data_IF_447172461507
#
_entry.id   IF_447172461507
#
_cell.length_a   1.000
_cell.length_b   1.000
_cell.length_c   1.000
_cell.angle_alpha   90.00
_cell.angle_beta   90.00
_cell.angle_gamma   90.00
#
_symmetry.space_group_name_H-M   'P 1'
#
loop_
_entity.id
_entity.type
_entity.pdbx_description
1 polymer ?
#
# COMPACT_ATOMS: atom_id res chain seq x y z
N UNK A 1 21.62 -10.37 -53.01
CA UNK A 1 22.74 -10.03 -51.51
C UNK A 1 22.10 -9.09 -50.34
N UNK A 2 21.42 -8.35 -51.30
CA UNK A 2 20.59 -7.48 -50.28
C UNK A 2 19.42 -7.97 -48.90
N UNK A 3 18.83 -9.20 -49.85
CA UNK A 3 18.01 -9.62 -48.69
C UNK A 3 18.07 -10.44 -47.63
N UNK A 4 18.93 -11.19 -47.68
CA UNK A 4 20.09 -12.11 -46.50
C UNK A 4 20.64 -11.21 -45.15
N UNK A 5 21.06 -9.87 -45.44
CA UNK A 5 20.96 -9.11 -44.94
C UNK A 5 20.33 -8.32 -43.82
N UNK A 6 19.08 -8.05 -44.50
CA UNK A 6 17.83 -7.78 -43.97
C UNK A 6 17.39 -8.58 -42.67
N UNK A 7 17.41 -10.22 -43.34
CA UNK A 7 17.17 -11.01 -42.21
C UNK A 7 17.96 -10.97 -41.12
N UNK A 8 18.92 -11.26 -41.60
CA UNK A 8 20.20 -11.66 -40.36
C UNK A 8 20.06 -10.28 -39.12
N UNK A 9 19.60 -9.20 -39.97
CA UNK A 9 19.76 -8.09 -38.86
C UNK A 9 18.29 -8.02 -38.20
N UNK A 10 16.86 -8.23 -38.66
CA UNK A 10 15.89 -8.59 -38.26
C UNK A 10 15.90 -10.00 -36.96
N UNK A 11 16.65 -10.79 -37.12
CA UNK A 11 16.71 -12.05 -36.51
C UNK A 11 17.84 -11.54 -35.17
N UNK A 12 19.35 -10.71 -35.37
CA UNK A 12 19.76 -10.29 -34.55
C UNK A 12 19.24 -9.41 -33.48
N UNK A 13 18.25 -8.11 -34.10
CA UNK A 13 17.22 -7.61 -33.43
C UNK A 13 16.32 -8.08 -32.46
N UNK A 14 15.75 -9.40 -32.88
CA UNK A 14 15.17 -10.16 -32.06
C UNK A 14 15.69 -10.88 -31.39
N UNK A 15 16.89 -11.48 -31.00
CA UNK A 15 17.83 -12.12 -30.37
C UNK A 15 17.85 -11.06 -29.20
N UNK A 16 18.45 -10.03 -29.54
CA UNK A 16 18.95 -8.84 -28.81
C UNK A 16 17.69 -8.97 -27.65
N UNK A 17 16.41 -8.70 -28.70
CA UNK A 17 15.18 -8.10 -27.34
C UNK A 17 15.16 -9.22 -26.26
N UNK A 18 14.94 -10.76 -27.15
CA UNK A 18 15.30 -11.87 -26.12
C UNK A 18 16.24 -11.90 -25.18
N UNK A 19 17.28 -11.72 -25.47
CA UNK A 19 18.07 -11.59 -24.43
C UNK A 19 17.84 -10.21 -23.30
N UNK A 20 17.35 -9.11 -23.58
CA UNK A 20 17.25 -8.16 -22.95
C UNK A 20 15.75 -8.28 -22.01
N UNK A 21 14.81 -9.39 -22.23
CA UNK A 21 14.00 -9.46 -21.76
C UNK A 21 13.84 -10.87 -20.69
N UNK A 22 14.86 -11.35 -21.06
CA UNK A 22 15.76 -12.52 -20.26
C UNK A 22 16.39 -11.88 -19.27
N UNK A 23 17.46 -11.29 -19.52
CA UNK A 23 18.35 -10.32 -18.93
C UNK A 23 17.62 -9.54 -17.89
N UNK A 24 16.27 -8.70 -17.98
CA UNK A 24 15.69 -7.51 -17.28
C UNK A 24 14.81 -8.57 -16.18
N UNK A 25 14.15 -9.94 -16.83
CA UNK A 25 13.87 -10.94 -15.71
C UNK A 25 14.80 -11.29 -14.49
N UNK A 26 15.97 -11.36 -14.95
CA UNK A 26 17.03 -12.04 -14.00
C UNK A 26 17.52 -10.55 -13.31
N UNK A 27 17.63 -9.33 -13.63
CA UNK A 27 18.30 -8.40 -12.91
C UNK A 27 17.17 -7.87 -11.82
N UNK A 28 15.90 -8.13 -12.50
CA UNK A 28 14.85 -7.90 -11.26
C UNK A 28 15.05 -9.04 -9.92
N UNK A 29 15.12 -9.94 -10.51
CA UNK A 29 15.37 -11.23 -9.51
C UNK A 29 16.71 -11.05 -8.64
N UNK A 30 17.86 -10.72 -9.15
CA UNK A 30 18.84 -10.79 -8.35
C UNK A 30 18.92 -9.38 -7.87
N UNK A 31 17.93 -8.89 -7.51
CA UNK A 31 18.08 -7.70 -6.13
C UNK A 31 17.39 -8.45 -4.90
N UNK A 32 18.21 -7.88 -4.03
CA UNK A 32 17.72 -8.69 -2.51
C UNK A 32 16.23 -8.17 -2.11
N UNK A 33 15.26 -7.51 -2.75
CA UNK A 33 14.48 -6.34 -2.43
C UNK A 33 12.96 -7.61 -2.76
N UNK A 34 13.15 -8.35 -3.43
CA UNK A 34 12.20 -9.62 -3.42
C UNK A 34 12.30 -10.84 -1.92
N UNK A 35 11.44 -10.84 -1.87
CA UNK A 35 11.06 -11.64 -0.76
C UNK A 35 10.37 -12.86 -0.69
N UNK A 36 10.72 -14.20 -0.81
CA UNK A 36 10.42 -15.67 -1.89
C UNK A 36 9.23 -15.81 -0.45
N UNK A 37 7.97 -16.63 -1.45
CA UNK A 37 7.00 -17.17 -0.66
C UNK A 37 7.02 -17.51 0.75
N UNK A 38 8.30 -18.39 1.06
CA UNK A 38 8.62 -19.40 2.10
C UNK A 38 8.85 -18.64 3.19
N UNK A 39 9.28 -17.47 2.78
CA UNK A 39 10.19 -16.33 3.84
C UNK A 39 8.96 -15.27 4.32
N UNK A 40 8.12 -15.04 3.71
CA UNK A 40 7.48 -14.51 4.31
C UNK A 40 6.80 -14.29 5.42
N UNK A 41 6.36 -15.08 6.41
CA UNK A 41 5.97 -15.57 7.64
C UNK A 41 6.88 -14.65 8.68
N UNK A 42 8.67 -15.09 8.53
CA UNK A 42 9.89 -15.20 9.32
C UNK A 42 10.07 -13.48 9.22
N UNK A 43 9.74 -12.68 7.47
CA UNK A 43 9.98 -11.15 7.63
C UNK A 43 9.00 -10.45 8.25
N UNK A 44 7.49 -11.22 8.66
CA UNK A 44 6.86 -10.29 8.91
C UNK A 44 7.07 -9.53 10.88
N UNK A 45 6.82 -8.27 10.87
CA UNK A 45 6.27 -7.66 12.26
C UNK A 45 5.30 -8.06 13.27
N UNK A 46 5.34 -8.61 13.93
CA UNK A 46 4.85 -9.21 15.22
C UNK A 46 4.27 -8.57 15.91
N UNK A 47 3.13 -7.62 15.90
CA UNK A 47 3.14 -6.62 16.99
C UNK A 47 1.47 -6.54 16.33
N UNK A 48 0.99 -6.39 17.44
CA UNK A 48 -0.99 -5.94 18.32
C UNK A 48 -0.71 -4.75 18.30
N UNK A 49 -2.10 -4.21 18.37
CA UNK A 49 -2.24 -2.40 18.79
C UNK A 49 -2.20 -2.24 20.44
N UNK A 50 -1.87 -1.46 21.16
CA UNK A 50 -1.81 -1.35 22.63
C UNK A 50 -3.10 -1.70 23.39
N UNK A 51 -4.17 -1.39 22.44
CA UNK A 51 -5.58 -1.49 22.98
C UNK A 51 -6.33 -2.39 22.95
N UNK A 52 -5.87 -3.50 21.81
CA UNK A 52 -6.28 -4.58 21.27
C UNK A 52 -6.30 -5.88 22.63
N UNK A 53 -7.41 -6.39 22.53
CA UNK A 53 -7.78 -8.01 23.51
C UNK A 53 -8.26 -8.95 22.60
N UNK A 54 -7.85 -10.08 22.67
CA UNK A 54 -9.00 -10.92 22.36
C UNK A 54 -9.20 -12.05 23.69
N UNK A 55 -10.24 -12.56 23.15
CA UNK A 55 -10.36 -13.95 24.19
C UNK A 55 -9.95 -14.58 23.42
N UNK A 56 -9.73 -15.29 22.72
CA UNK A 56 -9.17 -16.60 21.75
C UNK A 56 -7.70 -16.73 22.73
N UNK A 57 -7.65 -18.16 22.80
CA UNK A 57 -6.57 -18.40 23.50
C UNK A 57 -5.12 -19.13 22.69
N UNK A 58 -5.37 -18.97 21.43
CA UNK A 58 -4.11 -19.49 20.47
C UNK A 58 -3.98 -18.75 19.61
N UNK A 59 -2.68 -18.37 19.17
CA UNK A 59 -2.46 -16.98 18.13
C UNK A 59 -3.12 -18.15 16.80
N UNK A 60 -3.33 -16.96 15.91
CA UNK A 60 -3.46 -17.32 14.44
C UNK A 60 -2.39 -17.61 14.06
N UNK A 61 -2.58 -18.79 12.68
CA UNK A 61 -1.96 -19.33 12.13
C UNK A 61 -1.80 -18.53 10.53
N UNK A 62 -0.92 -18.21 10.15
CA UNK A 62 -0.64 -17.43 8.90
C UNK A 62 0.44 -18.19 7.52
N UNK A 63 0.10 -19.81 7.91
CA UNK A 63 1.21 -20.84 6.93
C UNK A 63 0.21 -20.58 5.80
N UNK A 64 -1.19 -21.09 6.15
CA UNK A 64 -1.67 -21.67 5.19
C UNK A 64 -2.09 -20.14 4.15
N UNK A 65 -2.52 -19.09 4.95
CA UNK A 65 -2.87 -17.99 3.64
C UNK A 65 -2.12 -17.74 3.22
N UNK A 66 -0.53 -17.68 3.60
CA UNK A 66 0.27 -17.31 3.02
C UNK A 66 0.78 -18.21 1.58
N UNK A 67 0.34 -19.86 1.71
CA UNK A 67 0.76 -20.78 0.46
C UNK A 67 -0.87 -20.42 0.10
N UNK A 68 -1.86 -19.98 0.60
CA UNK A 68 -3.40 -19.98 -0.32
C UNK A 68 -2.56 -19.21 -1.80
N UNK A 69 -3.00 -19.39 -2.77
CA UNK A 69 -2.73 -19.00 -4.06
C UNK A 69 -4.53 -18.56 -4.24
N UNK A 70 -5.29 -18.73 -3.78
CA UNK A 70 -6.96 -18.24 -4.20
C UNK A 70 -6.66 -16.80 -4.54
N UNK A 71 -7.40 -16.49 -5.78
CA UNK A 71 -7.10 -15.65 -6.64
C UNK A 71 -8.94 -14.79 -6.25
N UNK A 72 -9.43 -13.50 -5.31
CA UNK A 72 -10.35 -12.64 -5.18
C UNK A 72 -10.92 -12.39 -6.33
N UNK A 73 -12.56 -12.70 -6.84
CA UNK A 73 -12.84 -12.30 -8.04
C UNK A 73 -12.91 -10.67 -7.93
N UNK A 74 -13.07 -9.58 -8.48
CA UNK A 74 -13.27 -8.40 -8.46
C UNK A 74 -14.85 -8.18 -8.29
N UNK A 75 -15.70 -8.91 -8.75
CA UNK A 75 -17.13 -8.52 -8.21
C UNK A 75 -17.86 -9.42 -7.24
N UNK A 76 -17.23 -9.33 -6.00
CA UNK A 76 -17.82 -9.88 -5.04
C UNK A 76 -19.10 -9.51 -4.78
N UNK A 77 -20.08 -10.33 -4.76
CA UNK A 77 -21.20 -10.40 -4.22
C UNK A 77 -21.40 -10.49 -2.44
N UNK A 78 -21.93 -9.57 -2.21
CA UNK A 78 -21.82 -9.22 -0.66
C UNK A 78 -22.74 -10.33 0.09
N UNK A 79 -22.53 -11.89 0.10
CA UNK A 79 -23.31 -12.72 0.47
C UNK A 79 -22.18 -13.45 1.63
N UNK A 80 -21.47 -12.45 1.85
CA UNK A 80 -20.71 -12.76 3.34
C UNK A 80 -21.02 -12.43 4.72
N UNK A 81 -22.02 -13.52 5.46
CA UNK A 81 -22.29 -13.41 6.35
C UNK A 81 -21.88 -12.92 7.77
N UNK A 82 -20.41 -12.83 7.62
CA UNK A 82 -19.58 -11.90 8.61
C UNK A 82 -19.12 -10.71 7.96
N UNK A 83 -19.71 -9.75 7.24
CA UNK A 83 -19.87 -8.25 7.34
C UNK A 83 -20.49 -7.42 8.96
N UNK A 84 -21.28 -7.95 9.45
CA UNK A 84 -21.72 -8.43 10.80
C UNK A 84 -20.48 -7.96 11.67
N UNK A 85 -19.80 -8.85 11.53
CA UNK A 85 -18.65 -8.76 12.48
C UNK A 85 -17.68 -7.87 12.35
N UNK A 86 -17.76 -6.68 11.66
CA UNK A 86 -17.09 -5.23 11.78
C UNK A 86 -17.96 -4.58 12.19
N UNK A 87 -16.64 -3.87 13.98
CA UNK A 87 -17.11 -3.44 14.47
C UNK A 87 -17.41 -1.93 13.77
N UNK A 88 -18.54 -1.19 14.73
CA UNK A 88 -18.28 0.88 13.90
C UNK A 88 -16.93 1.50 14.05
N UNK A 89 -16.77 1.74 12.80
CA UNK A 89 -15.31 2.42 12.74
C UNK A 89 -14.59 1.41 11.76
N UNK A 90 -15.09 0.58 11.22
CA UNK A 90 -15.03 -0.28 10.40
C UNK A 90 -13.58 -0.95 10.89
N UNK A 91 -13.31 -1.63 12.05
CA UNK A 91 -12.78 -2.02 12.98
C UNK A 91 -12.65 -3.84 13.05
N UNK A 92 -11.76 -4.99 12.90
CA UNK A 92 -12.50 -6.20 12.54
C UNK A 92 -11.14 -6.53 13.38
N UNK A 93 -11.09 -7.74 14.52
CA UNK A 93 -10.21 -8.57 14.19
C UNK A 93 -11.16 -10.27 14.75
N UNK A 94 -10.34 -11.13 14.11
CA UNK A 94 -10.85 -12.50 14.17
C UNK A 94 -10.98 -13.31 15.70
N UNK A 95 -12.00 -13.89 16.21
CA UNK A 95 -12.98 -14.36 17.14
C UNK A 95 -12.46 -15.64 17.54
N UNK A 96 -11.55 -16.41 16.36
CA UNK A 96 -11.28 -17.85 16.76
C UNK A 96 -9.82 -18.01 17.10
N UNK A 97 -9.05 -17.21 16.73
CA UNK A 97 -7.52 -16.89 17.25
C UNK A 97 -7.41 -15.88 17.54
N UNK A 98 -6.26 -15.49 18.35
CA UNK A 98 -5.25 -14.14 18.35
C UNK A 98 -4.79 -13.86 17.21
N UNK A 99 -5.07 -12.76 17.06
CA UNK A 99 -4.28 -11.90 15.95
C UNK A 99 -3.01 -11.34 16.18
N UNK A 100 -2.25 -11.64 15.15
CA UNK A 100 -0.81 -11.53 15.50
C UNK A 100 -0.28 -10.21 15.16
N UNK A 101 -1.05 -9.53 14.11
CA UNK A 101 -0.82 -8.42 13.37
C UNK A 101 -2.38 -7.19 13.78
N UNK A 102 -1.62 -6.28 14.21
CA UNK A 102 -2.84 -4.97 13.81
C UNK A 102 -2.42 -4.04 13.22
N UNK A 103 -3.16 -3.84 12.27
CA UNK A 103 -2.67 -2.96 11.25
C UNK A 103 -4.11 -1.58 10.51
N UNK A 104 -3.48 -0.17 10.94
CA UNK A 104 -4.35 0.78 10.50
C UNK A 104 -4.53 0.37 8.54
N UNK A 105 -5.30 0.60 7.84
CA UNK A 105 -5.44 1.11 6.36
C UNK A 105 -5.58 2.36 6.32
N UNK A 106 -4.77 3.16 5.77
CA UNK A 106 -5.02 4.78 5.50
C UNK A 106 -5.50 5.40 4.14
N UNK A 107 -6.21 5.44 3.73
CA UNK A 107 -7.04 5.84 2.52
C UNK A 107 -7.10 7.05 2.32
N UNK A 108 -6.50 7.87 1.77
CA UNK A 108 -6.37 9.05 1.16
C UNK A 108 -7.39 9.65 0.54
N UNK A 109 -9.05 10.61 0.48
CA UNK A 109 -9.58 10.46 -0.08
C UNK A 109 -10.55 11.55 -0.87
N UNK A 110 -11.08 12.01 -1.87
CA UNK A 110 -11.87 13.28 -2.15
C UNK A 110 -12.87 12.53 -3.23
N UNK A 111 -14.08 13.12 -2.72
CA UNK A 111 -15.02 13.05 -4.38
C UNK A 111 -15.06 11.82 -5.06
N UNK A 112 -15.29 10.42 -4.66
CA UNK A 112 -15.38 9.02 -4.59
C UNK A 112 -16.31 7.91 -4.54
N UNK A 113 -17.42 8.66 -4.23
CA UNK A 113 -18.19 7.57 -3.36
C UNK A 113 -18.73 6.08 -3.55
N UNK A 114 -19.09 5.81 -5.16
CA UNK A 114 -18.78 4.91 -6.08
C UNK A 114 -17.70 3.70 -5.61
N UNK A 115 -16.62 4.06 -5.77
CA UNK A 115 -15.42 3.85 -5.58
C UNK A 115 -15.01 3.77 -4.24
N UNK A 116 -15.24 4.08 -3.29
CA UNK A 116 -15.34 3.62 -2.21
C UNK A 116 -15.98 3.32 -1.41
N UNK A 117 -17.26 2.72 -1.93
CA UNK A 117 -18.53 1.27 -1.98
C UNK A 117 -17.91 0.44 -1.95
N UNK A 118 -17.35 0.25 -3.53
CA UNK A 118 -16.50 -1.12 -4.05
C UNK A 118 -15.31 -0.99 -3.23
N UNK A 119 -14.35 -0.56 -2.98
CA UNK A 119 -13.24 -0.73 -2.35
C UNK A 119 -13.75 -1.48 -0.83
N UNK A 120 -14.76 -0.65 0.10
CA UNK A 120 -14.90 -1.32 1.31
C UNK A 120 -15.33 -2.60 1.28
N UNK A 121 -16.14 -2.60 0.47
CA UNK A 121 -17.12 -4.42 0.72
C UNK A 121 -15.89 -5.57 -0.29
N UNK A 122 -14.96 -5.03 -1.67
CA UNK A 122 -13.68 -5.85 -1.49
C UNK A 122 -12.74 -6.41 -0.60
N UNK A 123 -12.33 -4.76 0.41
CA UNK A 123 -11.12 -4.43 0.79
C UNK A 123 -11.49 -5.75 2.49
N UNK A 124 -12.61 -4.87 3.04
CA UNK A 124 -13.60 -6.51 4.11
C UNK A 124 -13.02 -7.94 4.12
N UNK A 125 -13.90 -7.90 2.89
CA UNK A 125 -13.67 -9.45 2.50
C UNK A 125 -12.26 -9.84 2.51
N UNK A 126 -11.78 -9.09 1.94
CA UNK A 126 -10.22 -9.49 1.67
C UNK A 126 -9.42 -9.62 3.16
N UNK A 127 -9.88 -8.52 4.06
CA UNK A 127 -9.05 -8.35 5.21
C UNK A 127 -9.56 -9.52 5.93
N UNK A 128 -10.23 -9.84 6.08
CA UNK A 128 -11.20 -10.98 7.09
C UNK A 128 -10.57 -12.14 6.71
N UNK A 129 -10.42 -12.40 5.45
CA UNK A 129 -9.49 -14.31 5.30
C UNK A 129 -8.27 -13.91 5.51
N UNK A 130 -7.53 -12.69 5.62
CA UNK A 130 -6.22 -13.10 6.83
C UNK A 130 -5.92 -13.16 7.93
N UNK A 131 -7.14 -13.00 8.68
CA UNK A 131 -7.04 -12.94 10.14
C UNK A 131 -6.22 -12.37 11.16
N UNK A 132 -6.43 -11.07 10.40
CA UNK A 132 -5.49 -9.55 10.84
C UNK A 132 -6.92 -8.64 11.77
N UNK A 133 -6.03 -8.22 12.90
CA UNK A 133 -6.52 -7.41 13.62
C UNK A 133 -6.88 -6.10 12.73
N UNK A 134 -7.92 -5.38 12.28
CA UNK A 134 -7.50 -4.22 11.57
C UNK A 134 -8.61 -2.84 11.65
N UNK A 135 -8.13 -1.84 11.30
CA UNK A 135 -9.15 -0.70 10.86
C UNK A 135 -8.64 0.16 9.96
N UNK A 136 -10.28 0.43 9.36
CA UNK A 136 -10.08 1.32 8.12
C UNK A 136 -10.29 2.58 8.17
N UNK A 137 -9.43 3.43 7.87
CA UNK A 137 -9.51 5.01 8.00
C UNK A 137 -9.62 5.44 6.50
N UNK A 138 -10.56 6.17 6.23
CA UNK A 138 -10.79 7.23 5.16
C UNK A 138 -10.56 8.51 5.50
N UNK A 139 -9.63 9.47 4.87
CA UNK A 139 -9.03 10.89 5.35
C UNK A 139 -9.83 11.62 4.17
N UNK A 140 -10.83 12.15 3.85
CA UNK A 140 -11.17 13.23 3.11
C UNK A 140 -10.48 14.38 2.92
N UNK A 141 -10.15 14.80 2.36
CA UNK A 141 -9.95 16.82 1.41
C UNK A 141 -11.17 17.20 1.03
N UNK A 142 -11.84 17.79 2.27
CA UNK A 142 -13.21 18.60 2.16
C UNK A 142 -12.87 20.03 1.30
N UNK A 143 -12.09 20.85 1.24
CA UNK A 143 -12.05 22.29 1.10
C UNK A 143 -11.96 22.20 -0.46
N UNK A 144 -11.59 23.18 -1.13
CA UNK A 144 -11.34 23.57 -2.79
C UNK A 144 -9.86 23.36 -3.36
N UNK A 145 -8.82 23.12 -2.62
CA UNK A 145 -7.55 23.07 -2.67
C UNK A 145 -7.52 22.05 -3.70
N UNK A 146 -6.11 21.72 -4.03
CA UNK A 146 -5.82 20.82 -4.87
C UNK A 146 -5.60 19.59 -4.26
N UNK A 147 -6.10 18.51 -4.61
CA UNK A 147 -5.48 17.41 -3.95
C UNK A 147 -3.97 16.80 -3.16
N UNK A 148 -4.36 16.76 -2.22
CA UNK A 148 -2.72 16.41 -1.40
C UNK A 148 -2.49 15.04 -0.91
N UNK A 149 -2.53 13.86 -1.89
CA UNK A 149 -2.20 12.57 -1.22
C UNK A 149 -1.51 12.39 -0.27
N UNK A 150 -0.13 12.46 0.18
CA UNK A 150 0.76 12.61 1.22
C UNK A 150 0.14 13.46 2.27
N UNK A 151 -0.29 14.21 2.11
CA UNK A 151 -0.50 15.36 3.70
C UNK A 151 -1.41 14.23 4.20
N UNK A 152 -2.99 13.75 3.23
CA UNK A 152 -3.62 12.87 3.80
C UNK A 152 -3.83 11.92 4.43
N UNK A 153 -2.71 10.70 4.05
CA UNK A 153 -1.87 10.24 4.47
C UNK A 153 -1.30 10.87 5.81
N UNK A 154 -0.49 11.72 6.26
CA UNK A 154 0.25 11.61 7.09
C UNK A 154 -1.06 11.91 8.28
N UNK A 155 -2.12 12.70 8.00
CA UNK A 155 -3.11 13.05 8.94
C UNK A 155 -3.80 11.73 9.39
N UNK A 156 -4.09 10.97 8.63
CA UNK A 156 -4.52 9.33 8.68
C UNK A 156 -3.43 8.21 9.83
N UNK A 157 -1.81 8.31 9.62
CA UNK A 157 -1.28 7.70 9.86
C UNK A 157 -1.03 8.37 11.65
N UNK A 158 -1.01 9.73 11.52
CA UNK A 158 -1.05 10.37 13.15
C UNK A 158 -2.14 9.52 13.74
N UNK A 159 -3.37 9.68 13.00
CA UNK A 159 -4.54 9.02 14.17
C UNK A 159 -5.12 7.74 14.26
N UNK A 160 -4.22 6.92 13.35
CA UNK A 160 -3.58 5.92 13.63
C UNK A 160 -2.80 5.30 14.73
N UNK A 161 -1.99 6.03 14.73
CA UNK A 161 -0.73 5.57 15.86
C UNK A 161 -1.14 6.31 16.79
N UNK A 162 -1.93 7.30 16.94
CA UNK A 162 -2.55 7.68 17.96
C UNK A 162 -3.66 6.77 18.69
N UNK A 163 -3.96 6.08 17.51
CA UNK A 163 -5.32 5.07 18.73
C UNK A 163 -4.00 3.36 18.75
N UNK A 164 -2.60 3.90 18.29
CA UNK A 164 -2.03 2.39 19.08
C UNK A 164 -2.02 1.43 17.88
N UNK A 165 -2.43 1.67 16.97
CA UNK A 165 -1.65 0.91 15.81
C UNK A 165 -0.05 0.99 15.20
N UNK A 166 0.55 -0.41 15.21
CA UNK A 166 1.98 -0.30 14.83
C UNK A 166 2.40 -0.42 13.63
N UNK A 167 1.06 -1.26 12.94
CA UNK A 167 2.01 -0.93 11.29
C UNK A 167 0.35 -0.27 10.47
N UNK A 168 0.94 0.89 9.27
CA UNK A 168 0.11 1.41 8.71
C UNK A 168 0.23 1.17 7.41
N UNK A 169 -0.80 0.96 6.47
CA UNK A 169 -0.68 0.73 5.06
C UNK A 169 -1.36 1.65 4.18
N UNK A 170 -0.58 2.27 3.52
CA UNK A 170 -0.90 3.60 2.86
C UNK A 170 -1.29 3.09 1.57
N UNK A 171 -2.41 3.62 1.12
CA UNK A 171 -3.51 2.63 0.37
C UNK A 171 -4.04 3.57 -0.31
N UNK A 172 -4.15 3.10 -2.05
CA UNK A 172 -4.89 3.98 -2.66
C UNK A 172 -6.27 3.49 -3.07
N UNK A 173 -7.51 4.33 -3.03
CA UNK A 173 -8.68 3.76 -3.22
C UNK A 173 -9.09 2.79 -4.38
N UNK A 174 -7.91 3.20 -4.97
CA UNK A 174 -8.51 2.26 -6.91
C UNK A 174 -7.64 0.68 -6.91
N UNK A 175 -6.52 0.55 -6.10
CA UNK A 175 -5.88 -0.75 -6.22
C UNK A 175 -6.59 -1.59 -5.53
N UNK A 176 -6.88 -2.69 -6.27
CA UNK A 176 -7.48 -4.08 -4.92
C UNK A 176 -6.08 -5.15 -5.20
N UNK A 177 -6.11 -5.95 -3.83
CA UNK A 177 -5.18 -6.67 -4.16
C UNK A 177 -5.33 -8.57 -4.76
N UNK A 178 -5.26 -8.96 -5.47
CA UNK A 178 -5.39 -9.98 -6.14
C UNK A 178 -5.56 -11.17 -5.44
N UNK A 179 -4.43 -11.75 -4.53
CA UNK A 179 -3.85 -12.83 -3.89
C UNK A 179 -3.86 -12.79 -2.66
N UNK A 180 -4.97 -13.47 -1.59
CA UNK A 180 -4.81 -13.65 0.19
C UNK A 180 -3.49 -13.23 0.75
N UNK A 181 -2.35 -14.20 0.24
CA UNK A 181 -1.35 -14.41 0.38
C UNK A 181 -0.58 -13.12 0.50
N UNK A 182 -0.94 -11.84 -0.13
CA UNK A 182 -0.27 -10.87 0.24
C UNK A 182 -1.07 -10.30 1.53
N UNK A 183 -0.08 -10.64 2.74
CA UNK A 183 -0.92 -10.22 4.29
C UNK A 183 -0.97 -8.83 4.13
N UNK A 184 -1.87 -8.12 4.48
CA UNK A 184 -1.53 -6.51 5.01
C UNK A 184 -0.98 -6.30 6.66
N UNK A 185 0.07 -7.31 6.34
CA UNK A 185 0.81 -6.86 7.98
C UNK A 185 2.10 -6.31 7.43
N UNK A 186 2.55 -5.42 8.34
CA UNK A 186 3.75 -4.57 7.91
C UNK A 186 5.18 -6.21 7.95
N UNK A 187 6.34 -5.89 7.71
CA UNK A 187 7.28 -6.27 7.51
C UNK A 187 8.72 -5.27 8.41
N UNK A 188 9.75 -6.09 8.42
CA UNK A 188 10.91 -5.24 9.75
C UNK A 188 11.34 -4.39 8.64
N UNK A 189 11.16 -4.52 7.51
CA UNK A 189 11.63 -2.97 6.37
C UNK A 189 9.84 -2.52 5.61
N UNK A 190 9.81 -1.52 5.46
CA UNK A 190 9.02 -0.73 4.44
C UNK A 190 8.66 -1.65 3.23
N UNK A 191 7.65 -1.70 3.31
CA UNK A 191 7.18 -2.84 2.08
C UNK A 191 6.52 -1.99 1.13
N UNK A 192 7.12 -2.26 -0.51
CA UNK A 192 5.46 -1.79 -1.70
C UNK A 192 5.06 -3.35 -1.66
N UNK A 193 4.02 -3.12 -1.96
CA UNK A 193 2.73 -4.12 -1.43
C UNK A 193 2.32 -3.84 -3.11
N UNK A 194 1.89 -3.26 -3.91
CA UNK A 194 1.34 -2.91 -5.02
C UNK A 194 2.59 -2.99 -6.08
N UNK A 195 3.19 -4.23 -6.06
CA UNK A 195 4.66 -4.19 -7.39
C UNK A 195 3.96 -4.52 -8.78
N UNK A 196 2.90 -5.33 -8.56
CA UNK A 196 2.50 -5.79 -9.63
C UNK A 196 1.29 -5.45 -10.38
N UNK A 197 1.02 -4.29 -10.80
CA UNK A 197 -0.40 -3.69 -11.08
C UNK A 197 -1.13 -4.02 -12.80
N UNK A 198 -2.35 -4.73 -12.94
CA UNK A 198 -3.07 -4.40 -14.09
C UNK A 198 -2.10 -3.71 -15.50
N UNK A 199 -2.33 -2.49 -14.87
CA UNK A 199 -2.18 -0.82 -16.02
C UNK A 199 -0.52 -1.05 -16.14
N UNK A 200 0.07 -1.36 -15.72
CA UNK A 200 1.66 -2.28 -16.27
C UNK A 200 1.48 -3.31 -16.75
N UNK A 201 1.02 -3.51 -17.14
CA UNK A 201 1.05 -5.17 -17.47
C UNK A 201 1.35 -6.19 -16.35
N UNK A 202 1.48 -6.45 -15.22
CA UNK A 202 2.17 -6.87 -13.87
C UNK A 202 3.49 -6.63 -13.98
N UNK A 203 3.77 -5.43 -14.47
CA UNK A 203 5.38 -5.20 -14.80
C UNK A 203 5.90 -4.25 -13.67
N UNK A 204 6.98 -4.46 -12.45
CA UNK A 204 7.11 -3.38 -12.22
C UNK A 204 7.67 -1.99 -12.65
N UNK A 205 7.33 -1.01 -12.89
CA UNK A 205 7.78 0.02 -13.73
C UNK A 205 9.32 0.60 -13.86
N UNK A 206 9.64 0.65 -12.47
CA UNK A 206 10.78 1.04 -11.95
C UNK A 206 11.45 0.36 -10.45
N UNK A 207 12.35 0.30 -10.17
CA UNK A 207 12.92 -0.54 -8.81
C UNK A 207 12.75 0.37 -7.72
N UNK A 208 12.90 1.80 -7.48
CA UNK A 208 12.46 2.67 -6.75
C UNK A 208 11.48 2.71 -6.74
N UNK A 209 10.47 2.49 -7.60
CA UNK A 209 8.79 2.85 -7.29
C UNK A 209 7.99 2.60 -5.60
N UNK A 210 7.78 3.18 -5.22
CA UNK A 210 7.16 2.96 -3.68
C UNK A 210 5.87 3.76 -3.51
N UNK A 211 4.63 3.61 -4.63
CA UNK A 211 3.05 4.29 -4.66
C UNK A 211 2.74 3.61 -4.43
N UNK A 212 0.89 3.88 -4.68
CA UNK A 212 0.26 2.63 -4.80
C UNK A 212 -0.08 2.62 -3.44
N UNK A 213 0.21 1.04 -3.21
CA UNK A 213 -0.04 0.40 -1.60
C UNK A 213 1.55 -0.14 -0.84
N UNK A 214 1.48 0.47 0.03
CA UNK A 214 2.64 0.47 1.06
C UNK A 214 2.76 0.43 2.25
N UNK A 215 3.26 -1.10 3.05
CA UNK A 215 3.06 -0.68 4.21
C UNK A 215 4.54 -0.14 4.84
N UNK A 216 4.31 0.00 6.02
CA UNK A 216 5.56 0.95 7.23
C UNK A 216 5.02 0.88 8.38
N UNK A 217 6.11 0.10 9.21
CA UNK A 217 5.73 0.40 10.94
C UNK A 217 5.73 2.11 11.35
N UNK A 218 4.79 1.95 12.07
CA UNK A 218 4.36 3.15 12.78
C UNK A 218 5.32 3.66 13.12
N UNK A 219 6.81 3.08 14.03
CA UNK A 219 7.67 4.06 14.26
C UNK A 219 8.65 4.11 13.43
N UNK A 220 8.85 3.41 12.45
CA UNK A 220 9.74 3.95 11.10
C UNK A 220 8.78 5.31 10.76
N UNK A 221 7.69 5.08 10.27
CA UNK A 221 7.18 6.22 9.70
C UNK A 221 7.53 7.51 10.36
N UNK A 222 7.01 7.57 11.49
CA UNK A 222 7.65 8.51 12.46
C UNK A 222 9.27 9.35 12.37
N UNK A 223 10.06 8.28 12.58
CA UNK A 223 11.08 8.39 12.53
C UNK A 223 11.87 9.09 11.49
N UNK A 224 11.03 8.47 10.20
CA UNK A 224 11.15 9.51 8.82
C UNK A 224 10.75 10.66 8.56
N UNK A 225 9.89 11.05 9.63
CA UNK A 225 9.16 12.66 9.87
C UNK A 225 7.70 12.36 8.68
N UNK A 226 7.55 10.66 8.12
CA UNK A 226 6.72 10.70 7.40
C UNK A 226 6.66 11.03 5.97
N UNK A 227 5.53 11.53 5.38
CA UNK A 227 5.58 11.86 3.72
C UNK A 227 6.04 13.78 3.55
N UNK A 228 6.48 14.14 2.87
CA UNK A 228 6.72 15.40 2.33
C UNK A 228 4.84 16.20 2.31
N UNK A 229 4.25 17.32 2.95
CA UNK A 229 2.99 17.96 3.10
C UNK A 229 3.26 18.54 1.38
N UNK A 230 4.21 18.97 0.62
CA UNK A 230 4.21 19.46 -0.39
C UNK A 230 3.95 19.42 -1.42
N UNK A 231 3.44 18.29 -1.70
CA UNK A 231 2.97 17.71 -3.12
C UNK A 231 1.66 17.61 -3.39
N UNK A 232 1.23 19.12 -3.50
CA UNK A 232 -0.06 19.14 -4.56
C UNK A 232 -0.18 18.72 -5.64
N UNK A 233 -1.41 18.00 -6.05
CA UNK A 233 -1.64 17.37 -7.72
C UNK A 233 -1.13 16.33 -7.61
N UNK A 234 -0.49 15.73 -9.09
CA UNK A 234 -0.29 14.46 -8.87
C UNK A 234 1.36 14.13 -9.53
N UNK A 235 2.02 13.43 -8.48
CA UNK A 235 3.35 12.86 -8.76
C UNK A 235 4.14 13.04 -8.05
N UNK A 236 5.68 12.65 -7.58
CA UNK A 236 6.97 12.83 -7.25
C UNK A 236 6.28 12.58 -5.42
N UNK A 237 5.42 12.27 -5.19
CA UNK A 237 5.26 12.37 -3.59
C UNK A 237 5.84 11.42 -2.99
N UNK A 238 5.33 10.03 -3.99
CA UNK A 238 6.12 8.38 -3.60
C UNK A 238 7.72 8.39 -4.19
N UNK A 239 7.95 9.01 -4.71
CA UNK A 239 9.34 9.12 -5.09
C UNK A 239 10.17 9.47 -3.97
N UNK A 240 9.67 10.72 -3.61
CA UNK A 240 10.45 11.81 -2.45
C UNK A 240 10.15 11.13 -0.58
N UNK A 241 8.76 10.11 -0.62
CA UNK A 241 8.80 9.02 0.42
C UNK A 241 9.83 8.16 0.06
N UNK A 242 10.51 7.60 -0.82
CA UNK A 242 11.36 6.48 -1.22
C UNK A 242 12.66 7.52 -0.40
N UNK A 243 12.76 8.22 -1.27
CA UNK A 243 13.96 9.08 -1.00
C UNK A 243 14.42 9.56 0.44
N UNK A 244 13.44 9.89 1.57
CA UNK A 244 12.95 9.92 2.92
C UNK A 244 13.31 8.43 3.68
N UNK A 245 13.03 7.16 3.13
CA UNK A 245 13.64 5.82 3.26
C UNK A 245 14.97 5.48 2.97
N UNK A 246 15.68 5.82 1.98
CA UNK A 246 16.77 5.88 1.84
C UNK A 246 17.95 6.79 2.63
N UNK A 247 17.14 7.61 2.92
CA UNK A 247 18.15 8.60 3.92
C UNK A 247 18.77 8.07 5.33
N UNK A 248 17.17 7.76 5.80
CA UNK A 248 17.24 6.55 6.98
C UNK A 248 17.71 5.17 7.03
N UNK A 249 18.27 5.21 6.14
CA UNK A 249 18.75 3.01 5.85
C UNK A 249 17.75 2.16 5.98
N UNK A 250 16.27 2.69 5.78
CA UNK A 250 15.49 2.21 5.65
C UNK A 250 15.47 1.42 4.05
N UNK A 251 15.21 -0.39 3.49
CA UNK A 251 15.54 -0.24 2.43
C UNK A 251 13.98 -1.09 1.93
N UNK A 252 13.83 -0.58 0.93
CA UNK A 252 12.64 -0.97 0.46
C UNK A 252 12.63 -2.98 0.38
N UNK A 253 11.44 -3.47 0.87
CA UNK A 253 11.06 -4.85 -0.10
C UNK A 253 10.04 -5.24 -0.52
N UNK A 254 10.15 -5.90 -1.04
CA UNK A 254 8.42 -6.57 -1.67
C UNK A 254 8.33 -8.11 -1.83
N UNK A 255 7.12 -7.88 -1.55
CA UNK A 255 6.83 -9.78 -2.11
C UNK A 255 7.13 -10.24 -3.28
N UNK A 256 7.04 -11.66 -3.75
CA UNK A 256 7.41 -11.83 -4.99
C UNK A 256 6.30 -11.84 -5.99
N UNK A 257 6.33 -11.44 -7.17
CA UNK A 257 5.61 -10.76 -7.95
C UNK A 257 4.27 -11.51 -8.27
N UNK A 258 4.31 -12.37 -8.07
CA UNK A 258 2.65 -13.52 -8.21
C UNK A 258 2.23 -12.94 -7.06
N UNK A 259 2.81 -12.85 -5.93
CA UNK A 259 1.88 -12.67 -4.20
C UNK A 259 1.30 -10.70 -4.09
N UNK A 260 2.49 -10.36 -5.38
CA UNK A 260 2.14 -8.49 -5.23
C UNK A 260 1.19 -8.41 -6.52
N UNK A 261 0.28 -8.92 -6.80
CA UNK A 261 -0.54 -8.67 -7.73
C UNK A 261 -1.53 -7.58 -7.24
N UNK A 262 -2.07 -6.61 -7.76
CA UNK A 262 -3.12 -5.57 -7.64
C UNK A 262 -3.48 -5.26 -9.00
N UNK A 263 -5.37 -5.46 -8.90
CA UNK A 263 -6.16 -4.71 -10.19
C UNK A 263 -6.41 -3.31 -9.96
N UNK A 264 -5.83 -2.24 -10.75
CA UNK A 264 -6.52 -1.08 -10.53
C UNK A 264 -7.92 -0.97 -11.24
N UNK A 265 -9.02 -0.32 -10.57
CA UNK A 265 -10.45 -0.63 -10.95
C UNK A 265 -10.90 0.94 -11.59
N UNK A 266 -10.32 1.60 -11.52
CA UNK A 266 -10.53 2.94 -12.09
C UNK A 266 -9.38 3.67 -12.51
N UNK A 267 -9.18 3.28 -14.03
CA UNK A 267 -7.56 4.04 -14.30
C UNK A 267 -7.36 4.99 -14.49
N UNK A 268 -6.74 6.06 -13.83
CA UNK A 268 -6.52 7.52 -13.55
C UNK A 268 -6.19 7.86 -15.30
N UNK A 269 -6.76 8.77 -15.97
CA UNK A 269 -6.60 9.68 -16.77
C UNK A 269 -5.46 10.27 -16.67
N UNK A 270 -4.29 9.52 -17.52
CA UNK A 270 -2.95 10.36 -17.62
C UNK A 270 -3.05 11.37 -17.74
N UNK A 271 -3.14 12.50 -16.11
CA UNK A 271 -3.04 14.07 -15.59
C UNK A 271 -1.17 14.16 -16.13
N UNK A 272 -1.05 15.23 -16.95
CA UNK A 272 0.69 15.37 -16.76
C UNK A 272 0.92 15.75 -15.53
N UNK A 273 2.54 15.08 -15.32
CA UNK A 273 2.97 15.07 -13.85
C UNK A 273 3.43 16.74 -14.13
N UNK A 274 3.17 16.92 -13.03
CA UNK A 274 3.62 18.50 -13.13
C UNK A 274 5.15 17.89 -11.82
N UNK A 275 6.05 17.89 -13.18
CA UNK A 275 7.11 18.10 -12.97
C UNK A 275 7.84 18.92 -12.08
N UNK A 276 7.74 20.02 -11.34
CA UNK A 276 8.07 21.36 -11.14
C UNK A 276 8.28 21.05 -9.49
N UNK A 277 7.63 20.46 -8.80
CA UNK A 277 8.10 19.77 -7.94
C UNK A 277 9.24 19.39 -6.99
N UNK A 278 10.64 20.31 -6.61
CA UNK A 278 11.36 19.26 -7.06
C UNK A 278 11.70 18.83 -5.42
N UNK A 279 11.86 17.78 -5.64
CA UNK A 279 12.32 16.36 -4.34
C UNK A 279 12.48 16.74 -3.27
N UNK A 280 12.27 16.37 -2.09
CA UNK A 280 13.34 16.53 -1.05
C UNK A 280 14.73 16.06 -1.31
N UNK A 281 15.68 17.11 -1.26
CA UNK A 281 17.40 16.29 -1.95
C UNK A 281 17.84 16.34 -0.25
N UNK A 282 17.77 17.35 0.12
CA UNK A 282 18.75 17.28 1.68
C UNK A 282 18.16 17.17 2.78
N UNK A 283 18.76 16.43 3.85
CA UNK A 283 17.98 16.08 4.74
C UNK A 283 17.23 17.61 6.10
N UNK A 284 17.81 18.28 5.66
CA UNK A 284 17.04 19.74 5.75
C UNK A 284 15.62 20.01 5.32
N UNK A 285 15.38 19.81 3.97
CA UNK A 285 14.16 19.74 3.57
C UNK A 285 13.27 18.85 4.66
N UNK A 286 13.85 17.66 4.36
CA UNK A 286 12.79 16.17 5.66
C UNK A 286 12.66 16.76 7.09
N UNK A 287 13.48 17.23 7.42
CA UNK A 287 13.39 17.84 8.95
C UNK A 287 11.98 19.00 8.68
N UNK A 288 12.08 19.66 8.02
CA UNK A 288 11.04 21.26 8.00
C UNK A 288 9.69 20.54 7.53
N UNK A 289 9.74 19.59 6.69
CA UNK A 289 8.79 19.10 6.08
C UNK A 289 8.20 17.94 6.08
N UNK A 290 7.09 17.38 6.95
CA UNK A 290 6.43 16.24 7.05
C UNK A 290 5.49 16.45 8.43
N UNK A 291 5.63 15.35 9.19
CA UNK A 291 4.93 15.02 10.08
C UNK A 291 4.97 16.04 11.00
N UNK A 292 5.90 16.91 11.37
CA UNK A 292 6.65 18.06 12.06
C UNK A 292 5.98 19.13 11.73
N UNK A 293 5.65 19.61 10.94
CA UNK A 293 4.98 20.79 10.05
C UNK A 293 3.97 20.33 9.51
N UNK A 294 3.06 19.17 9.73
CA UNK A 294 1.45 18.84 9.58
C UNK A 294 0.70 19.97 10.26
N UNK A 295 0.06 20.72 8.92
CA UNK A 295 -0.87 22.00 9.21
C UNK A 295 -2.47 21.28 8.58
N UNK A 296 -3.13 21.29 9.03
CA UNK A 296 -4.80 21.14 8.95
C UNK A 296 -5.99 21.63 9.83
N UNK A 297 -7.36 21.73 9.42
CA UNK A 297 -8.16 21.94 10.38
C UNK A 297 -9.31 20.70 10.25
N UNK A 298 -9.42 19.63 11.50
CA UNK A 298 -10.02 18.63 11.51
C UNK A 298 -12.04 19.01 11.30
N UNK A 299 -12.70 19.06 10.62
CA UNK A 299 -13.27 19.41 10.02
C UNK A 299 -14.52 18.41 11.07
N UNK A 300 -14.46 17.06 11.14
CA UNK A 300 -15.52 16.23 11.59
C UNK A 300 -14.44 14.76 11.58
N UNK A 301 -14.52 13.47 12.66
CA UNK A 301 -14.25 12.68 12.77
C UNK A 301 -15.88 11.57 12.84
N UNK A 302 -16.18 10.80 12.26
CA UNK A 302 -17.39 9.64 12.25
C UNK A 302 -16.61 8.40 12.14
N UNK A 303 -17.26 7.92 13.56
CA UNK A 303 -17.45 6.56 13.03
C UNK A 303 -18.45 5.63 12.28
N UNK A 304 -17.89 5.14 10.70
CA UNK A 304 -19.57 4.58 9.91
C UNK A 304 -19.22 3.15 10.32
N UNK A 305 -20.12 2.23 10.11
CA UNK A 305 -20.21 1.15 10.44
C UNK A 305 -19.02 0.22 10.08
N UNK A 306 -18.26 0.68 8.54
CA UNK A 306 -17.35 -0.16 7.90
C UNK A 306 -16.20 0.77 7.51
N UNK A 307 -15.71 2.08 8.44
CA UNK A 307 -14.73 2.91 8.03
C UNK A 307 -15.11 3.77 8.92
N UNK A 308 -13.46 4.53 9.23
CA UNK A 308 -13.80 5.96 10.57
C UNK A 308 -13.17 6.61 8.92
N UNK A 309 -13.78 7.57 9.10
CA UNK A 309 -14.37 9.05 7.89
C UNK A 309 -13.23 9.87 8.88
N UNK A 310 -12.64 10.30 8.43
CA UNK A 310 -11.97 12.09 8.90
C UNK A 310 -11.93 12.98 7.90
N UNK A 311 -12.44 13.76 7.97
CA UNK A 311 -12.77 15.40 6.94
C UNK A 311 -11.92 16.03 7.59
N UNK A 312 -10.84 16.81 6.59
CA UNK A 312 -9.95 17.78 6.52
C UNK A 312 -9.72 18.67 5.82
N UNK A 313 -9.66 20.10 6.15
CA UNK A 313 -9.45 21.44 5.49
C UNK A 313 -7.54 21.19 5.36
N UNK A 314 -7.22 21.54 4.51
CA UNK A 314 -5.73 21.46 4.26
C UNK A 314 -5.01 22.91 4.27
#
# INVERSE_FOLDING_TARGET
MRYATKKKFLYLVFIILVLILLLHGDITRKTNVFIEKRKILSVLHDETSENFTSTAIVDCDYYDIIYDDTKLPLNLIDGDSDIYRIKKGGEYAPTECKARFSTAIVVPYRDRAELLRSFLVYMHSFLRRQYIHYRIYVVEQVDSQPYNRAKLINIGAVTAMRAGYPCLILHDIDLLPIKVANIYACTKQPRHMSSTVNKFSFVLPYLKLFGGVTAIIANQFKNINGMSNRYFEWGGEDDDFYARLESHKLKLCRFEPETSEYHEIAPRLQRKRNVRMQQSRFPEDIAEDGLSSLKYTEVATVLHPLFTHIMVDL
#
